data_IF_328070787233
#
_entry.id   IF_328070787233
#
_cell.length_a   1.000
_cell.length_b   1.000
_cell.length_c   1.000
_cell.angle_alpha   90.00
_cell.angle_beta   90.00
_cell.angle_gamma   90.00
#
_symmetry.space_group_name_H-M   'P 1'
#
loop_
_entity.id
_entity.type
_entity.pdbx_description
1 polymer ?
#
# COMPACT_ATOMS: atom_id res chain seq x y z
N UNK A 1 12.76 -22.07 -7.69
CA UNK A 1 11.12 -20.98 -7.62
C UNK A 1 10.06 -22.18 -7.51
N UNK A 2 9.33 -22.65 -6.54
CA UNK A 2 8.72 -24.13 -6.52
C UNK A 2 7.63 -23.72 -7.46
N UNK A 3 6.88 -24.76 -8.39
CA UNK A 3 6.57 -25.08 -9.70
C UNK A 3 5.46 -24.54 -8.97
N UNK A 4 4.67 -24.74 -7.99
CA UNK A 4 3.36 -24.30 -7.59
C UNK A 4 3.33 -22.69 -6.90
N UNK A 5 4.07 -22.50 -6.72
CA UNK A 5 4.42 -20.59 -6.72
C UNK A 5 4.09 -19.96 -7.96
N UNK A 6 4.66 -20.75 -8.71
CA UNK A 6 4.45 -19.91 -10.36
C UNK A 6 3.19 -20.23 -11.03
N UNK A 7 2.37 -21.18 -10.74
CA UNK A 7 1.62 -21.51 -11.17
C UNK A 7 0.39 -20.67 -10.33
N UNK A 8 0.25 -20.46 -8.97
CA UNK A 8 -0.62 -19.89 -8.02
C UNK A 8 -0.57 -18.26 -8.42
N UNK A 9 0.65 -17.68 -8.85
CA UNK A 9 1.03 -16.50 -9.29
C UNK A 9 0.14 -16.44 -10.37
N UNK A 10 0.50 -16.94 -11.56
CA UNK A 10 -0.08 -16.56 -12.63
C UNK A 10 -1.75 -16.67 -12.98
N UNK A 11 -2.65 -17.22 -11.60
CA UNK A 11 -3.68 -17.72 -11.96
C UNK A 11 -4.01 -16.38 -10.91
N UNK A 12 -3.54 -16.11 -10.46
CA UNK A 12 -3.67 -14.48 -9.12
C UNK A 12 -3.56 -13.31 -10.36
N UNK A 13 -2.53 -13.53 -11.19
CA UNK A 13 -2.53 -12.11 -12.02
C UNK A 13 -3.43 -12.15 -13.04
N UNK A 14 -3.95 -13.28 -13.66
CA UNK A 14 -5.12 -13.19 -14.85
C UNK A 14 -6.27 -12.71 -14.17
N UNK A 15 -7.17 -13.46 -12.63
CA UNK A 15 -7.73 -12.47 -11.53
C UNK A 15 -7.76 -11.60 -11.64
N UNK A 16 -6.47 -10.53 -11.19
CA UNK A 16 -6.16 -9.45 -10.68
C UNK A 16 -6.12 -8.48 -12.29
N UNK A 17 -6.12 -8.83 -13.49
CA UNK A 17 -6.24 -7.98 -14.63
C UNK A 17 -8.19 -7.85 -14.62
N UNK A 18 -9.04 -8.45 -14.02
CA UNK A 18 -10.25 -7.71 -14.08
C UNK A 18 -10.51 -7.66 -13.25
N UNK A 19 -10.15 -7.72 -11.65
CA UNK A 19 -10.26 -7.07 -10.69
C UNK A 19 -9.26 -6.70 -9.94
N UNK A 20 -8.29 -5.51 -10.12
CA UNK A 20 -7.32 -5.11 -9.78
C UNK A 20 -7.32 -4.77 -8.19
N UNK A 21 -8.27 -4.57 -7.52
CA UNK A 21 -8.18 -4.41 -5.63
C UNK A 21 -8.83 -5.26 -4.88
N UNK A 22 -9.08 -6.71 -5.76
CA UNK A 22 -9.95 -7.18 -4.71
C UNK A 22 -8.73 -7.68 -3.46
N UNK A 23 -9.55 -8.10 -2.30
CA UNK A 23 -9.37 -8.34 -0.94
C UNK A 23 -8.71 -10.09 -1.20
N UNK A 24 -7.92 -10.58 -0.82
CA UNK A 24 -6.97 -11.32 -0.57
C UNK A 24 -7.91 -12.43 0.04
N UNK A 25 -8.77 -12.25 1.42
CA UNK A 25 -8.88 -13.37 2.22
C UNK A 25 -10.07 -13.92 2.13
N UNK A 26 -11.10 -12.89 1.42
CA UNK A 26 -12.83 -13.96 1.44
C UNK A 26 -13.21 -14.02 -0.02
N UNK A 27 -12.77 -13.11 -0.75
CA UNK A 27 -12.87 -12.86 -2.26
C UNK A 27 -12.30 -13.56 -2.75
N UNK A 28 -10.72 -13.27 -2.97
CA UNK A 28 -9.73 -13.93 -3.88
C UNK A 28 -9.59 -15.26 -3.29
N UNK A 29 -9.53 -16.13 -2.33
CA UNK A 29 -10.27 -17.77 -2.08
C UNK A 29 -10.95 -18.13 -2.37
N UNK A 30 -12.48 -17.74 -2.79
CA UNK A 30 -14.01 -18.37 -2.56
C UNK A 30 -13.86 -17.94 -4.14
N UNK A 31 -13.42 -17.49 -5.05
CA UNK A 31 -13.27 -17.29 -6.60
C UNK A 31 -12.25 -18.07 -6.94
N UNK A 32 -10.93 -18.35 -6.93
CA UNK A 32 -9.64 -18.99 -6.85
C UNK A 32 -10.31 -20.79 -6.60
N UNK A 33 -11.19 -20.75 -5.78
CA UNK A 33 -11.36 -22.14 -5.67
C UNK A 33 -11.43 -23.36 -6.72
N UNK A 34 -12.40 -22.86 -7.67
CA UNK A 34 -12.91 -23.08 -8.94
C UNK A 34 -11.55 -23.89 -9.65
N UNK A 35 -11.10 -22.30 -9.90
CA UNK A 35 -9.07 -22.23 -10.78
C UNK A 35 -8.44 -23.36 -9.73
N UNK A 36 -8.32 -23.56 -8.64
CA UNK A 36 -7.25 -24.91 -7.80
C UNK A 36 -7.78 -26.00 -8.33
N UNK A 37 -8.86 -26.10 -8.15
CA UNK A 37 -9.91 -27.88 -8.43
C UNK A 37 -9.16 -27.86 -10.02
N UNK A 38 -9.67 -27.22 -10.97
CA UNK A 38 -9.22 -27.77 -12.69
C UNK A 38 -8.28 -27.77 -12.31
N UNK A 39 -6.51 -27.18 -11.71
CA UNK A 39 -5.52 -27.28 -11.45
C UNK A 39 -5.30 -28.35 -10.88
N UNK A 40 -5.99 -28.93 -10.12
CA UNK A 40 -5.36 -29.59 -8.91
C UNK A 40 -4.51 -29.11 -7.95
N UNK A 41 -4.58 -28.14 -7.95
CA UNK A 41 -3.50 -26.99 -6.86
C UNK A 41 -4.20 -26.99 -5.21
N UNK A 42 -3.51 -28.11 -4.54
CA UNK A 42 -3.33 -28.26 -3.41
C UNK A 42 -3.11 -26.89 -2.50
N UNK A 43 -3.44 -25.62 -2.21
CA UNK A 43 -3.73 -24.44 -1.69
C UNK A 43 -4.05 -23.94 -0.63
N UNK A 44 -3.85 -24.04 0.60
CA UNK A 44 -4.48 -23.47 1.75
C UNK A 44 -5.13 -21.92 2.11
N UNK A 45 -5.43 -21.22 2.69
CA UNK A 45 -5.17 -19.79 3.42
C UNK A 45 -4.11 -19.57 3.22
N UNK A 46 -3.43 -20.01 4.61
CA UNK A 46 -2.30 -19.56 5.16
C UNK A 46 -0.95 -19.31 3.71
N UNK A 47 -1.05 -20.95 3.15
CA UNK A 47 -0.18 -20.98 2.59
C UNK A 47 -0.21 -19.87 1.12
N UNK A 48 -1.63 -19.47 0.78
CA UNK A 48 -1.98 -18.29 -0.10
C UNK A 48 -1.30 -17.40 0.23
N UNK A 49 -1.40 -16.79 1.51
CA UNK A 49 -1.41 -15.44 2.26
C UNK A 49 0.54 -15.51 1.71
N UNK A 50 0.75 -16.45 2.42
CA UNK A 50 2.92 -16.90 2.92
C UNK A 50 2.83 -16.12 1.16
N UNK A 51 2.42 -17.07 0.36
CA UNK A 51 3.19 -16.70 -0.85
C UNK A 51 3.18 -15.51 -1.54
N UNK A 52 1.27 -14.67 -1.17
CA UNK A 52 1.18 -13.90 -1.57
C UNK A 52 2.15 -12.38 -1.13
N UNK A 53 2.30 -13.11 0.03
CA UNK A 53 3.43 -11.92 0.94
C UNK A 53 4.77 -12.17 0.56
N UNK A 54 5.41 -13.09 0.22
CA UNK A 54 6.62 -13.17 -0.21
C UNK A 54 6.92 -12.22 -1.73
N UNK A 55 5.70 -12.36 -3.06
CA UNK A 55 5.94 -11.66 -3.91
C UNK A 55 5.22 -10.56 -3.53
N UNK A 56 4.95 -10.04 -2.71
CA UNK A 56 4.49 -8.49 -2.21
C UNK A 56 3.42 -7.93 -3.29
N UNK A 57 2.71 -8.94 -3.38
CA UNK A 57 1.39 -9.44 -3.95
C UNK A 57 -0.29 -8.76 -2.90
N UNK A 58 0.09 -8.48 -1.65
CA UNK A 58 -0.77 -8.35 -0.87
C UNK A 58 -1.10 -6.84 -1.35
N UNK A 59 -2.38 -6.40 -0.91
CA UNK A 59 -3.22 -5.18 -1.70
C UNK A 59 -3.03 -4.74 -0.30
N UNK A 60 -2.34 -3.36 -0.60
CA UNK A 60 -2.18 -2.79 0.38
C UNK A 60 -2.73 -1.28 0.98
N UNK A 61 -3.71 -0.87 1.91
CA UNK A 61 -4.50 0.12 2.03
C UNK A 61 -3.33 1.05 2.07
N UNK A 62 -3.76 2.52 1.09
CA UNK A 62 -2.79 3.47 0.86
C UNK A 62 -3.22 4.28 1.83
N UNK A 63 -2.31 5.00 2.92
CA UNK A 63 -2.42 5.61 3.88
C UNK A 63 -3.27 6.84 3.58
N UNK A 64 -4.37 7.42 4.37
CA UNK A 64 -4.94 8.16 4.06
C UNK A 64 -4.87 9.67 4.54
N UNK A 65 -3.40 9.63 5.39
CA UNK A 65 -2.77 11.18 5.38
C UNK A 65 -1.77 10.88 4.76
N UNK A 66 -0.84 12.05 3.71
CA UNK A 66 0.55 12.48 3.52
C UNK A 66 0.58 12.93 4.69
N UNK A 67 2.14 12.69 4.84
CA UNK A 67 2.76 13.37 6.06
C UNK A 67 3.64 14.55 5.26
N UNK A 68 2.59 15.78 5.10
CA UNK A 68 3.58 16.77 4.27
C UNK A 68 4.24 17.65 5.43
N UNK A 69 5.81 17.87 5.11
CA UNK A 69 6.62 18.61 5.94
C UNK A 69 5.86 19.83 6.29
N UNK A 70 4.82 20.22 5.49
CA UNK A 70 4.32 21.78 5.94
C UNK A 70 3.30 21.16 6.45
N UNK A 71 3.57 20.91 7.96
CA UNK A 71 2.30 21.26 8.93
C UNK A 71 1.27 21.98 8.91
N UNK A 72 0.13 21.62 8.38
CA UNK A 72 -0.95 22.76 8.05
C UNK A 72 -1.48 23.31 9.36
N UNK A 73 -0.79 24.17 10.04
CA UNK A 73 -1.24 24.92 10.71
C UNK A 73 -2.13 25.90 10.60
N UNK A 74 -3.35 25.72 10.60
CA UNK A 74 -4.87 26.14 10.29
C UNK A 74 -4.58 27.66 10.53
N UNK A 75 -3.52 28.73 10.90
CA UNK A 75 -3.49 30.26 11.14
C UNK A 75 -2.29 30.33 9.79
N UNK A 76 -2.86 31.24 9.10
CA UNK A 76 -1.53 31.91 8.19
C UNK A 76 -0.22 32.82 9.65
N UNK A 77 0.90 31.70 9.83
CA UNK A 77 1.67 32.48 10.27
C UNK A 77 2.59 32.96 9.30
N UNK A 78 3.06 34.31 9.68
CA UNK A 78 4.44 35.04 9.00
C UNK A 78 5.27 34.70 9.41
N UNK A 79 6.46 34.47 8.89
CA UNK A 79 7.81 34.42 8.99
C UNK A 79 8.19 35.56 10.00
N UNK A 80 9.00 35.03 11.08
CA UNK A 80 9.52 36.35 11.48
C UNK A 80 10.44 37.11 11.17
N UNK A 81 10.14 38.28 10.54
CA UNK A 81 11.24 39.60 9.51
C UNK A 81 12.64 39.94 10.54
N UNK A 82 11.79 39.72 11.45
CA UNK A 82 12.65 40.42 12.34
C UNK A 82 14.43 39.57 12.95
N UNK A 83 14.36 38.20 12.18
CA UNK A 83 15.21 36.95 12.84
C UNK A 83 16.54 37.18 12.25
N UNK A 84 16.55 37.84 10.93
CA UNK A 84 18.01 38.39 10.10
C UNK A 84 18.10 39.78 10.02
N UNK A 85 17.22 40.43 10.65
CA UNK A 85 17.52 42.11 10.93
C UNK A 85 18.30 42.74 11.84
N UNK A 86 19.42 43.43 11.81
CA UNK A 86 20.04 43.55 12.89
C UNK A 86 19.54 45.03 13.50
N UNK A 87 19.44 45.38 14.76
CA UNK A 87 19.06 46.64 15.18
C UNK A 87 20.04 47.32 15.86
N UNK A 88 19.94 48.19 15.06
CA UNK A 88 21.42 49.43 15.48
C UNK A 88 20.98 50.62 16.10
N UNK A 89 19.43 50.75 16.44
CA UNK A 89 18.96 52.14 17.08
C UNK A 89 17.34 51.17 18.11
N UNK A 90 17.86 52.84 19.12
CA UNK A 90 16.09 52.28 20.14
C UNK A 90 15.08 53.03 19.10
N UNK A 91 14.26 51.64 19.13
CA UNK A 91 12.85 51.81 18.46
C UNK A 91 12.62 51.36 17.34
N UNK A 92 13.61 50.61 16.65
CA UNK A 92 13.78 50.00 15.22
C UNK A 92 13.11 49.07 14.91
N UNK A 93 12.20 48.39 15.26
CA UNK A 93 10.93 47.16 15.48
C UNK A 93 10.17 47.41 16.88
#
# INVERSE_FOLDING_TARGET
MKEVEQQVMNIVKKRRKSLPREGVVLKLMKFLKQDFEKQQVKVGRDLLFNILREHNMLTLRKKYSARTTNSHHRFYKYSNIIKDLEVTRLNQV
#
